data_IF_723377726799
#
_entry.id   IF_723377726799
#
_cell.length_a   1.000
_cell.length_b   1.000
_cell.length_c   1.000
_cell.angle_alpha   90.00
_cell.angle_beta   90.00
_cell.angle_gamma   90.00
#
_symmetry.space_group_name_H-M   'P 1'
#
loop_
_entity.id
_entity.type
_entity.pdbx_description
1 polymer ?
#
# COMPACT_ATOMS: atom_id res chain seq x y z
N UNK A 1 6.68 4.89 12.89
CA UNK A 1 5.92 6.24 11.97
C UNK A 1 4.99 5.49 11.39
N UNK A 2 4.11 6.07 10.73
CA UNK A 2 2.83 5.54 9.51
C UNK A 2 3.55 6.15 8.53
N UNK A 3 3.14 5.22 7.63
CA UNK A 3 4.01 5.37 6.33
C UNK A 3 2.89 5.14 5.15
N UNK A 4 2.12 5.68 4.11
CA UNK A 4 1.05 5.81 2.97
C UNK A 4 2.13 5.62 1.88
N UNK A 5 2.07 4.46 0.85
CA UNK A 5 2.34 4.26 0.08
C UNK A 5 1.25 3.81 -1.08
N UNK A 6 1.50 5.07 -2.13
CA UNK A 6 0.64 5.55 -3.34
C UNK A 6 0.53 4.58 -4.42
N UNK A 7 0.25 3.74 -5.51
CA UNK A 7 0.93 2.34 -6.12
C UNK A 7 1.64 1.41 -5.52
N UNK A 8 0.81 0.35 -5.65
CA UNK A 8 1.65 -0.58 -5.65
C UNK A 8 2.15 -1.59 -7.07
N UNK A 9 2.47 -1.02 -7.45
CA UNK A 9 3.41 -1.44 -8.43
C UNK A 9 4.72 -2.26 -8.21
N UNK A 10 6.00 -2.17 -9.27
CA UNK A 10 6.97 -3.30 -9.12
C UNK A 10 7.48 -2.61 -7.79
N UNK A 11 7.98 -0.98 -7.93
CA UNK A 11 8.54 -0.08 -6.87
C UNK A 11 7.51 -0.11 -5.50
N UNK A 12 6.50 0.13 -5.80
CA UNK A 12 5.85 0.56 -4.26
C UNK A 12 5.51 -0.95 -3.42
N UNK A 13 5.44 -1.92 -4.40
CA UNK A 13 5.30 -3.41 -3.53
C UNK A 13 6.83 -3.23 -2.70
N UNK A 14 7.98 -3.48 -3.25
CA UNK A 14 9.13 -3.26 -3.10
C UNK A 14 9.31 -2.30 -1.73
N UNK A 15 8.83 -1.52 -1.25
CA UNK A 15 9.07 -0.50 -0.72
C UNK A 15 8.38 -0.78 0.54
N UNK A 16 6.80 -0.69 0.15
CA UNK A 16 5.54 -1.35 0.74
C UNK A 16 6.21 -2.36 2.18
N UNK A 17 6.82 -3.78 1.33
CA UNK A 17 7.12 -4.81 2.46
C UNK A 17 8.57 -4.38 2.49
N UNK A 18 9.35 -3.49 2.42
CA UNK A 18 10.97 -3.65 2.93
C UNK A 18 9.93 -2.38 4.57
N UNK A 19 9.23 -1.20 4.34
CA UNK A 19 9.20 -0.57 5.46
C UNK A 19 8.23 -1.09 6.55
N UNK A 20 7.22 -2.28 6.27
CA UNK A 20 6.32 -3.02 7.06
C UNK A 20 6.85 -3.52 8.16
N UNK A 21 8.47 -4.46 7.75
CA UNK A 21 8.95 -5.05 9.10
C UNK A 21 9.57 -4.42 10.33
N UNK A 22 9.31 -2.58 10.27
CA UNK A 22 9.55 -1.48 11.10
C UNK A 22 7.99 -0.47 11.46
N UNK A 23 7.22 -0.06 10.10
CA UNK A 23 6.73 1.02 10.81
C UNK A 23 5.00 0.04 10.19
N UNK A 24 3.87 0.99 10.26
CA UNK A 24 2.76 0.79 9.88
C UNK A 24 2.76 1.49 8.50
N UNK A 25 2.94 0.38 7.72
CA UNK A 25 2.28 1.04 6.17
C UNK A 25 1.05 0.98 5.48
N UNK A 26 0.44 1.35 4.88
CA UNK A 26 -0.63 1.44 4.54
C UNK A 26 -0.49 2.22 3.39
N UNK A 27 -0.89 0.58 2.10
CA UNK A 27 -1.38 0.67 0.40
C UNK A 27 -2.18 1.02 -0.01
N UNK A 28 -1.94 2.17 -1.04
CA UNK A 28 -3.08 2.34 -2.30
C UNK A 28 -2.92 1.81 -3.59
N UNK A 29 -3.73 1.36 -3.71
CA UNK A 29 -3.97 1.31 -5.40
C UNK A 29 -5.11 0.97 -6.07
N UNK A 30 -5.09 1.38 -7.24
CA UNK A 30 -6.79 0.98 -7.70
C UNK A 30 -6.56 -0.18 -8.37
N UNK A 31 -5.41 -1.45 -8.37
CA UNK A 31 -5.50 -3.00 -9.01
C UNK A 31 -5.80 -3.89 -7.05
N UNK A 32 -6.99 -3.98 -7.28
CA UNK A 32 -7.25 -5.21 -6.15
C UNK A 32 -6.37 -6.38 -5.86
N UNK A 33 -6.22 -6.80 -7.20
CA UNK A 33 -5.29 -8.25 -7.40
C UNK A 33 -3.85 -7.66 -6.78
N UNK A 34 -2.93 -6.22 -7.01
CA UNK A 34 -2.22 -6.38 -6.76
C UNK A 34 -2.17 -5.72 -4.98
N UNK A 35 -3.11 -5.15 -4.44
CA UNK A 35 -3.68 -5.01 -3.10
C UNK A 35 -3.20 -6.71 -2.33
N UNK A 36 -4.26 -7.22 -3.00
CA UNK A 36 -4.42 -9.08 -2.30
C UNK A 36 -2.85 -9.49 -2.25
N UNK A 37 -2.29 -9.55 -3.65
CA UNK A 37 -0.84 -10.07 -3.86
C UNK A 37 0.19 -9.34 -2.32
N UNK A 38 -0.08 -8.13 -2.44
CA UNK A 38 0.68 -7.48 -1.32
C UNK A 38 0.34 -7.92 0.31
N UNK A 39 -1.01 -7.86 0.83
CA UNK A 39 -1.49 -8.37 2.05
C UNK A 39 -1.05 -10.03 2.29
N UNK A 40 -1.20 -10.54 1.45
CA UNK A 40 -0.45 -12.35 1.24
C UNK A 40 0.98 -12.03 1.75
N UNK A 41 1.68 -11.34 1.22
CA UNK A 41 3.29 -11.73 1.47
C UNK A 41 3.91 -10.11 2.53
N UNK A 42 3.21 -9.45 3.33
CA UNK A 42 3.68 -8.22 4.18
C UNK A 42 2.37 -8.00 4.60
N UNK A 43 2.72 -7.61 6.38
CA UNK A 43 1.85 -7.06 7.08
C UNK A 43 1.82 -5.75 7.27
N UNK A 44 0.84 -5.43 6.26
CA UNK A 44 0.14 -3.95 5.06
C UNK A 44 -1.01 -4.17 5.41
N UNK A 45 -1.77 -2.50 5.23
CA UNK A 45 -2.95 -2.34 5.51
C UNK A 45 -2.97 -1.90 4.17
N UNK A 46 -4.26 -2.52 3.51
CA UNK A 46 -4.64 -1.98 1.99
C UNK A 46 -5.52 -1.57 1.88
N UNK A 47 -5.50 -0.49 0.84
CA UNK A 47 -6.87 0.11 0.65
C UNK A 47 -7.28 0.25 -1.28
N UNK A 48 -8.16 0.21 -1.75
CA UNK A 48 -8.66 -0.06 -3.01
C UNK A 48 -8.98 1.69 -3.20
N UNK A 49 -8.04 2.72 -4.18
CA UNK A 49 -8.85 3.61 -4.58
C UNK A 49 -7.49 4.30 -5.30
N UNK A 50 -7.99 5.44 -5.85
CA UNK A 50 -6.94 6.56 -6.36
C UNK A 50 -6.49 7.54 -5.74
N UNK A 51 -5.06 6.96 -5.35
CA UNK A 51 -4.51 8.11 -4.25
C UNK A 51 -4.45 9.46 -4.71
N UNK A 52 -4.83 9.77 -6.16
CA UNK A 52 -4.46 11.35 -6.33
C UNK A 52 -6.03 11.99 -5.84
N UNK A 53 -7.00 11.43 -5.14
CA UNK A 53 -8.28 11.60 -5.32
C UNK A 53 -7.83 12.14 -3.89
N UNK A 54 -8.33 13.09 -3.35
CA UNK A 54 -7.88 13.42 -1.86
C UNK A 54 -8.59 12.58 -0.59
N UNK A 55 -10.34 12.37 -1.14
CA UNK A 55 -11.24 11.76 -0.63
C UNK A 55 -10.71 9.91 -0.70
N UNK A 56 -9.72 9.78 -1.07
CA UNK A 56 -9.03 8.65 -0.90
C UNK A 56 -8.42 8.55 0.35
N UNK A 57 -7.50 9.75 0.91
CA UNK A 57 -6.64 10.19 1.27
C UNK A 57 -7.23 10.24 2.71
N UNK A 58 -8.22 10.75 2.87
CA UNK A 58 -9.13 11.46 4.36
C UNK A 58 -9.45 10.56 5.38
#
# INVERSE_FOLDING_TARGET
MKVVVIGVGQVGRSVAHALSEAHKVIAVDKDPDRLDALRAEADVLTHEGDGAKVEVLK
#
